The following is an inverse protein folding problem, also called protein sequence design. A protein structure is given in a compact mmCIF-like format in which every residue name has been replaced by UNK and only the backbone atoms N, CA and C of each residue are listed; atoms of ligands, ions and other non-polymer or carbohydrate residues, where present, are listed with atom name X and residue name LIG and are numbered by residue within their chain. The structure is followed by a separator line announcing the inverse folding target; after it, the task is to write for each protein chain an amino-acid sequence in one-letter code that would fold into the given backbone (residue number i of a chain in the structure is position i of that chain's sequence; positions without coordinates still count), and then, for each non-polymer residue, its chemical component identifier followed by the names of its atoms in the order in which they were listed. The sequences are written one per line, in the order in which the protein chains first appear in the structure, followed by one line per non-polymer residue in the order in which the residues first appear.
data_IF_719095730415
#
_entry.id   IF_719095730415
#
_cell.length_a   1.000
_cell.length_b   1.000
_cell.length_c   1.000
_cell.angle_alpha   90.00
_cell.angle_beta   90.00
_cell.angle_gamma   90.00
#
_symmetry.space_group_name_H-M   'P 1'
#
loop_
_entity.id
_entity.type
_entity.pdbx_description
1 polymer ?
#
# COMPACT_ATOMS: atom_id res chain seq x y z
N UNK A 1 33.89 -77.54 9.41
CA UNK A 1 34.28 -77.07 8.66
C UNK A 1 33.66 -75.88 8.11
N UNK A 2 33.76 -74.59 7.46
CA UNK A 2 32.82 -73.73 6.75
C UNK A 2 32.26 -72.56 7.95
N UNK A 3 32.74 -71.56 8.32
CA UNK A 3 32.12 -70.23 8.79
C UNK A 3 32.80 -68.97 8.85
N UNK A 4 33.73 -69.00 7.51
CA UNK A 4 34.10 -68.13 7.06
C UNK A 4 32.90 -67.04 5.95
N UNK A 5 32.35 -68.11 5.23
CA UNK A 5 31.46 -67.44 4.26
C UNK A 5 30.54 -66.59 4.72
N UNK A 6 30.60 -66.38 6.23
CA UNK A 6 28.87 -65.52 6.61
C UNK A 6 29.56 -64.26 7.23
N UNK A 7 30.65 -63.70 6.89
CA UNK A 7 31.25 -62.51 7.78
C UNK A 7 31.12 -61.55 6.18
N UNK A 8 31.61 -61.89 5.11
CA UNK A 8 31.64 -61.40 3.88
C UNK A 8 30.28 -60.21 3.54
N UNK A 9 29.50 -60.98 3.72
CA UNK A 9 27.98 -60.39 3.54
C UNK A 9 27.65 -59.44 4.23
N UNK A 10 27.79 -59.48 5.79
CA UNK A 10 27.98 -58.61 6.92
C UNK A 10 28.07 -57.24 6.71
N UNK A 11 29.42 -56.88 6.16
CA UNK A 11 30.30 -55.77 4.92
C UNK A 11 29.30 -55.22 4.30
N UNK A 12 29.01 -55.58 3.21
CA UNK A 12 27.99 -55.45 1.90
C UNK A 12 27.05 -54.55 2.71
N UNK A 13 25.89 -55.43 3.55
CA UNK A 13 24.67 -54.69 3.88
C UNK A 13 25.03 -53.64 5.32
N UNK A 14 25.95 -53.47 5.53
CA UNK A 14 26.53 -52.10 6.64
C UNK A 14 26.31 -51.11 5.83
N UNK A 15 27.61 -51.35 4.35
CA UNK A 15 27.29 -50.18 3.28
C UNK A 15 26.27 -49.90 3.06
N UNK A 16 25.42 -51.09 2.72
CA UNK A 16 23.98 -50.04 2.29
C UNK A 16 23.28 -49.69 3.41
N UNK A 17 23.18 -49.57 4.10
CA UNK A 17 22.37 -49.05 5.58
C UNK A 17 22.72 -47.56 5.75
N UNK A 18 24.52 -47.15 5.75
CA UNK A 18 24.83 -46.23 5.54
C UNK A 18 24.26 -45.44 4.48
N UNK A 19 24.43 -46.10 3.22
CA UNK A 19 23.60 -45.44 2.08
C UNK A 19 22.67 -44.64 1.87
N UNK A 20 21.68 -45.86 2.50
CA UNK A 20 20.39 -45.33 3.14
C UNK A 20 19.96 -44.30 3.90
N UNK A 21 20.53 -44.05 5.21
CA UNK A 21 20.39 -42.62 6.17
C UNK A 21 20.92 -42.11 5.03
N UNK A 22 22.05 -41.60 4.10
CA UNK A 22 22.53 -40.71 3.63
C UNK A 22 21.48 -39.74 3.11
N UNK A 23 20.45 -40.82 1.84
CA UNK A 23 19.50 -40.42 1.43
C UNK A 23 18.76 -39.77 1.98
N UNK A 24 18.01 -40.04 2.83
CA UNK A 24 17.46 -40.04 4.16
C UNK A 24 17.31 -38.78 4.67
N UNK A 25 18.86 -38.50 5.28
CA UNK A 25 18.84 -36.74 5.64
C UNK A 25 18.87 -36.33 4.45
N UNK A 26 19.78 -36.63 3.21
CA UNK A 26 19.75 -35.71 2.18
C UNK A 26 18.67 -34.88 2.39
N UNK A 27 17.31 -35.94 1.84
CA UNK A 27 15.93 -35.54 1.25
C UNK A 27 14.93 -34.52 2.74
N UNK A 28 15.00 -35.11 3.72
CA UNK A 28 14.99 -34.27 4.74
C UNK A 28 15.52 -32.56 5.09
N UNK A 29 16.84 -32.51 4.69
CA UNK A 29 17.49 -30.93 4.46
C UNK A 29 17.07 -30.43 3.08
N UNK A 30 17.18 -31.12 1.97
CA UNK A 30 16.41 -30.64 0.77
C UNK A 30 14.97 -30.14 0.97
N UNK A 31 13.86 -30.66 1.48
CA UNK A 31 12.84 -30.51 1.75
C UNK A 31 12.71 -29.64 2.34
N UNK A 32 13.25 -29.05 3.32
CA UNK A 32 13.70 -27.72 4.29
C UNK A 32 13.97 -26.67 3.90
N UNK A 33 14.87 -26.94 2.85
CA UNK A 33 15.54 -25.55 2.59
C UNK A 33 14.53 -25.12 1.03
N UNK A 34 14.00 -26.44 0.01
CA UNK A 34 13.17 -26.02 -0.59
C UNK A 34 11.53 -25.34 0.18
N UNK A 35 11.05 -25.94 0.85
CA UNK A 35 10.21 -24.92 1.34
C UNK A 35 10.50 -23.25 2.20
N UNK A 36 11.89 -23.28 2.93
CA UNK A 36 12.16 -21.70 2.50
C UNK A 36 12.58 -20.68 1.25
N UNK A 37 12.83 -21.56 -0.10
CA UNK A 37 12.80 -20.44 -0.91
C UNK A 37 11.30 -20.21 -1.21
N UNK A 38 10.52 -21.11 -1.45
CA UNK A 38 8.94 -20.81 -1.56
C UNK A 38 8.32 -19.81 -0.96
N UNK A 39 8.31 -19.93 -0.17
CA UNK A 39 8.09 -18.41 0.87
C UNK A 39 8.64 -17.30 0.78
N UNK A 40 10.10 -17.07 0.45
CA UNK A 40 10.40 -16.12 -0.16
C UNK A 40 10.29 -15.89 -1.15
N UNK A 41 10.22 -16.43 -2.69
CA UNK A 41 9.26 -16.27 -3.77
C UNK A 41 7.87 -15.86 -3.59
N UNK A 42 7.12 -16.13 -2.75
CA UNK A 42 6.01 -15.89 -2.67
C UNK A 42 5.87 -14.33 -1.97
N UNK A 43 6.70 -14.11 -1.32
CA UNK A 43 6.70 -12.72 -0.26
C UNK A 43 7.14 -12.02 -1.50
N UNK A 44 8.33 -12.07 -2.39
CA UNK A 44 8.34 -10.67 -3.74
C UNK A 44 7.75 -10.56 -4.38
N UNK A 45 6.68 -11.87 -5.07
CA UNK A 45 5.74 -12.03 -6.10
C UNK A 45 4.47 -10.47 -5.28
N UNK A 46 4.51 -10.82 -3.97
CA UNK A 46 3.01 -10.37 -3.62
C UNK A 46 3.83 -8.57 -3.76
N UNK A 47 4.99 -8.10 -3.44
CA UNK A 47 5.21 -7.01 -3.31
C UNK A 47 5.23 -6.52 -5.14
N UNK A 48 5.47 -7.43 -5.93
CA UNK A 48 5.50 -6.80 -7.45
C UNK A 48 4.47 -6.60 -7.48
N UNK A 49 3.16 -7.33 -7.21
CA UNK A 49 1.45 -7.09 -7.37
C UNK A 49 1.36 -5.70 -6.74
N UNK A 50 1.86 -5.59 -5.58
CA UNK A 50 1.26 -4.76 -4.86
C UNK A 50 2.01 -2.68 -5.85
N UNK A 51 2.95 -3.24 -6.42
CA UNK A 51 3.57 -1.98 -6.88
C UNK A 51 2.81 -1.98 -8.38
N UNK A 52 2.40 -2.91 -9.23
CA UNK A 52 1.72 -2.84 -10.11
C UNK A 52 0.37 -1.79 -10.46
N UNK A 53 0.05 -2.28 -9.25
CA UNK A 53 -1.17 -2.02 -8.65
C UNK A 53 -0.96 -0.45 -8.33
N UNK A 54 0.17 0.17 -7.74
CA UNK A 54 0.33 1.11 -7.74
C UNK A 54 0.31 2.13 -8.73
N UNK A 55 1.31 1.77 -9.86
CA UNK A 55 1.59 2.00 -10.30
C UNK A 55 0.32 2.41 -11.90
N UNK A 56 -0.57 1.11 -11.66
CA UNK A 56 -2.34 1.61 -12.10
C UNK A 56 -2.25 2.86 -11.70
N UNK A 57 -2.47 3.16 -10.59
CA UNK A 57 -3.29 3.78 -9.92
C UNK A 57 -2.74 5.11 -10.32
N UNK A 58 -1.01 5.69 -10.67
CA UNK A 58 -0.65 6.23 -10.58
C UNK A 58 -0.77 7.03 -12.06
N UNK A 59 -0.86 5.81 -12.85
CA UNK A 59 -1.37 6.43 -14.53
C UNK A 59 -2.64 6.63 -15.04
N UNK A 60 -3.61 6.61 -13.98
CA UNK A 60 -4.67 6.86 -14.97
C UNK A 60 -5.03 8.38 -15.10
N UNK A 61 -5.78 8.32 -16.03
CA UNK A 61 -5.70 9.38 -17.04
C UNK A 61 -7.06 10.38 -16.23
N UNK A 62 -7.95 9.83 -16.07
CA UNK A 62 -8.98 10.17 -14.84
C UNK A 62 -8.43 11.20 -13.79
N UNK A 63 -7.49 10.57 -12.87
CA UNK A 63 -6.88 11.49 -12.07
C UNK A 63 -6.11 12.86 -11.73
N UNK A 64 -5.38 12.71 -13.39
CA UNK A 64 -4.26 13.75 -13.93
C UNK A 64 -4.65 15.20 -14.16
N UNK A 65 -3.95 16.19 -13.34
CA UNK A 65 -4.27 17.41 -13.72
C UNK A 65 -3.78 17.61 -15.96
N UNK A 66 -5.00 18.50 -15.67
CA UNK A 66 -4.67 19.03 -17.32
C UNK A 66 -4.34 20.55 -17.58
N UNK A 67 -3.44 21.28 -17.76
CA UNK A 67 -3.06 22.94 -17.87
C UNK A 67 -2.55 22.75 -18.90
N UNK A 68 -3.40 24.15 -19.71
CA UNK A 68 -3.08 23.90 -21.07
C UNK A 68 -2.23 23.28 -21.90
N UNK A 69 -3.40 22.01 -21.84
CA UNK A 69 -3.39 20.63 -22.43
C UNK A 69 -2.18 19.98 -22.41
N UNK A 70 -1.34 20.11 -21.73
CA UNK A 70 -0.29 19.46 -21.15
C UNK A 70 -0.20 18.95 -19.78
N UNK A 71 -0.14 17.48 -20.19
CA UNK A 71 -0.32 16.68 -18.71
C UNK A 71 0.53 16.76 -17.82
N UNK A 72 1.03 16.68 -16.80
CA UNK A 72 1.58 16.85 -15.63
C UNK A 72 1.88 15.57 -15.07
N UNK A 73 3.21 15.32 -15.04
CA UNK A 73 3.10 13.61 -14.40
C UNK A 73 3.43 14.21 -12.52
N UNK A 74 2.74 12.87 -12.08
CA UNK A 74 2.46 13.16 -10.50
C UNK A 74 1.44 14.45 -10.02
N UNK A 75 0.68 14.96 -10.79
CA UNK A 75 -0.43 15.89 -10.78
C UNK A 75 -1.64 15.39 -10.33
N UNK A 76 -2.77 15.29 -9.64
CA UNK A 76 -3.76 15.36 -9.09
C UNK A 76 -4.70 15.69 -9.01
N UNK A 77 -6.05 15.87 -9.58
CA UNK A 77 -6.71 16.55 -9.53
C UNK A 77 -7.35 16.50 -8.48
N UNK A 78 -7.79 17.89 -7.53
CA UNK A 78 -8.37 17.45 -6.38
C UNK A 78 -10.14 16.67 -6.67
N UNK A 79 -10.95 17.55 -7.11
CA UNK A 79 -12.05 17.52 -7.69
C UNK A 79 -12.02 16.03 -8.59
N UNK A 80 -11.28 15.74 -9.37
CA UNK A 80 -11.24 14.69 -10.15
C UNK A 80 -11.48 13.67 -8.90
N UNK A 81 -10.51 13.61 -8.03
CA UNK A 81 -10.20 12.13 -6.84
C UNK A 81 -11.89 11.96 -6.51
N UNK A 82 -12.12 13.00 -5.81
CA UNK A 82 -13.79 13.33 -5.16
C UNK A 82 -14.69 12.36 -5.96
N UNK A 83 -14.73 12.96 -7.54
CA UNK A 83 -16.01 12.86 -8.48
C UNK A 83 -15.73 11.46 -8.62
N UNK A 84 -13.93 10.63 -8.54
CA UNK A 84 -14.04 9.18 -9.00
C UNK A 84 -14.61 8.29 -7.27
N UNK A 85 -14.19 8.85 -6.41
CA UNK A 85 -14.54 8.53 -4.99
C UNK A 85 -16.00 8.58 -5.44
N UNK A 86 -17.01 9.33 -5.54
CA UNK A 86 -18.41 8.82 -5.44
C UNK A 86 -18.94 8.13 -6.81
N UNK A 87 -18.27 7.98 -7.80
CA UNK A 87 -18.73 6.76 -8.53
C UNK A 87 -18.11 5.79 -8.11
N UNK A 88 -17.36 5.49 -7.51
CA UNK A 88 -16.77 4.22 -7.26
C UNK A 88 -17.61 3.54 -6.11
N UNK A 89 -17.82 4.80 -4.78
CA UNK A 89 -18.48 4.07 -3.67
C UNK A 89 -20.17 3.78 -3.78
N UNK A 90 -20.61 5.08 -4.97
CA UNK A 90 -21.83 4.71 -4.79
C UNK A 90 -22.67 3.67 -5.46
N UNK A 91 -21.46 3.08 -6.15
CA UNK A 91 -21.96 0.97 -7.06
C UNK A 91 -22.19 0.47 -5.41
N UNK A 92 -22.18 0.55 -4.84
CA UNK A 92 -22.50 -0.19 -3.14
C UNK A 92 -23.42 -0.12 -2.66
N UNK A 93 -23.15 1.57 -2.28
CA UNK A 93 -24.01 2.36 -1.29
C UNK A 93 -25.54 1.99 -2.26
N UNK A 94 -25.88 1.24 -2.16
CA UNK A 94 -27.67 1.46 -2.42
C UNK A 94 -28.17 2.67 -1.59
N UNK A 95 -28.39 3.38 -2.32
CA UNK A 95 -29.32 4.90 -2.18
C UNK A 95 -29.14 5.65 -0.68
N UNK A 96 -28.11 6.51 -0.86
CA UNK A 96 -28.07 7.62 -0.01
C UNK A 96 -27.94 9.37 -0.30
N UNK A 97 -28.98 9.36 -1.28
CA UNK A 97 -28.97 10.71 -1.23
C UNK A 97 -28.45 12.01 -0.90
N UNK A 98 -27.72 12.29 -1.93
CA UNK A 98 -26.96 14.11 -2.05
C UNK A 98 -27.78 14.38 -3.34
N UNK A 99 -27.98 15.59 -3.29
CA UNK A 99 -29.34 16.27 -3.99
C UNK A 99 -29.30 16.28 -5.49
N UNK A 100 -30.05 15.60 -6.12
CA UNK A 100 -30.47 15.09 -7.10
C UNK A 100 -31.68 16.54 -7.97
N UNK A 101 -30.85 17.86 -8.06
CA UNK A 101 -31.05 18.66 -9.36
C UNK A 101 -29.73 18.51 -10.49
N UNK A 102 -30.67 17.58 -11.25
CA UNK A 102 -30.01 17.67 -12.80
C UNK A 102 -28.92 16.93 -13.40
N UNK A 103 -28.66 15.85 -12.68
CA UNK A 103 -27.82 15.00 -13.97
C UNK A 103 -28.68 13.51 -13.59
N UNK A 104 -29.69 13.03 -14.10
CA UNK A 104 -29.91 11.43 -14.25
C UNK A 104 -28.84 10.34 -14.73
N UNK A 105 -27.77 10.34 -14.19
CA UNK A 105 -26.79 9.21 -14.88
C UNK A 105 -27.36 7.90 -14.40
N UNK A 106 -27.68 6.98 -15.47
CA UNK A 106 -28.65 5.70 -15.38
C UNK A 106 -27.39 4.65 -14.55
N UNK A 107 -28.08 4.27 -13.48
CA UNK A 107 -27.83 3.29 -12.54
C UNK A 107 -27.14 2.21 -13.07
N UNK A 108 -27.55 2.11 -14.24
CA UNK A 108 -26.27 1.03 -14.89
C UNK A 108 -24.92 1.28 -15.14
N UNK A 109 -24.71 2.54 -15.38
CA UNK A 109 -23.18 2.90 -15.44
C UNK A 109 -22.67 2.96 -13.95
N UNK A 110 -22.69 3.10 -13.11
CA UNK A 110 -22.08 3.04 -11.90
C UNK A 110 -21.85 1.87 -11.70
N UNK A 111 -22.42 0.62 -11.98
CA UNK A 111 -21.82 -0.56 -11.95
C UNK A 111 -20.77 -0.84 -12.62
N UNK A 112 -20.70 -0.56 -14.49
CA UNK A 112 -19.74 -1.25 -15.24
C UNK A 112 -18.49 -0.46 -14.25
N UNK A 113 -18.05 1.15 -14.26
CA UNK A 113 -17.36 1.58 -13.28
C UNK A 113 -16.63 0.80 -12.31
N UNK A 114 -17.52 0.30 -11.69
CA UNK A 114 -17.20 -0.67 -10.19
C UNK A 114 -16.41 -1.87 -10.82
N UNK A 115 -16.99 -2.70 -11.66
CA UNK A 115 -16.15 -3.89 -11.71
C UNK A 115 -15.00 -3.83 -12.92
N UNK A 116 -15.15 -2.13 -13.62
CA UNK A 116 -14.03 -1.97 -14.31
C UNK A 116 -13.03 -1.97 -13.63
N UNK A 117 -12.76 -1.58 -12.64
CA UNK A 117 -11.92 -0.59 -11.58
C UNK A 117 -11.80 -1.63 -10.48
N UNK A 118 -12.60 -2.92 -10.14
CA UNK A 118 -12.38 -3.88 -9.41
C UNK A 118 -11.49 -5.08 -9.73
N UNK A 119 -11.69 -4.90 -11.56
CA UNK A 119 -10.63 -5.69 -11.95
C UNK A 119 -9.39 -5.37 -12.55
N UNK A 120 -8.91 -4.21 -12.11
CA UNK A 120 -7.77 -3.75 -12.30
C UNK A 120 -6.73 -3.53 -10.52
N UNK A 121 -7.60 -3.02 -9.59
CA UNK A 121 -7.30 -2.88 -8.15
C UNK A 121 -7.32 -4.32 -7.41
N UNK A 122 -8.67 -4.85 -7.47
CA UNK A 122 -8.97 -6.54 -6.90
C UNK A 122 -9.20 -5.73 -5.17
N UNK A 123 -8.44 -7.11 -4.84
CA UNK A 123 -8.46 -6.78 -3.23
C UNK A 123 -7.53 -5.64 -2.99
N UNK A 124 -7.53 -4.26 -2.63
CA UNK A 124 -6.81 -2.64 -2.91
C UNK A 124 -7.68 -2.02 -1.73
N UNK A 125 -6.54 -1.03 -0.99
CA UNK A 125 -7.17 -0.10 -0.68
C UNK A 125 -6.70 1.35 -1.17
N UNK A 126 -7.23 2.01 -1.70
CA UNK A 126 -6.36 3.50 -2.46
C UNK A 126 -6.64 4.42 -1.82
N UNK A 127 -6.19 5.27 -1.13
CA UNK A 127 -6.60 6.65 -0.32
C UNK A 127 -5.04 7.75 -0.83
N UNK A 128 -5.93 8.76 -0.40
CA UNK A 128 -4.87 9.67 -0.96
C UNK A 128 -5.12 10.84 0.24
N UNK A 129 -4.18 11.08 0.83
CA UNK A 129 -3.83 11.76 2.04
C UNK A 129 -2.57 13.55 1.76
N UNK A 130 -3.08 14.29 2.35
CA UNK A 130 -2.05 15.61 2.12
C UNK A 130 -0.95 15.41 3.52
N UNK A 131 0.28 15.93 2.70
CA UNK A 131 1.47 15.80 3.56
C UNK A 131 1.70 17.19 3.86
N UNK A 132 1.49 18.09 3.14
CA UNK A 132 1.91 19.43 2.84
C UNK A 132 1.10 20.29 2.35
N UNK A 133 0.55 21.49 2.80
CA UNK A 133 1.49 22.02 4.06
C UNK A 133 0.91 21.11 5.44
N UNK A 134 1.45 21.00 6.42
CA UNK A 134 1.08 19.98 7.50
C UNK A 134 1.19 21.83 8.22
N UNK A 135 -0.03 22.13 8.87
CA UNK A 135 -0.27 22.91 9.93
C UNK A 135 0.73 23.07 10.87
N UNK A 136 1.32 22.20 11.68
CA UNK A 136 2.02 21.73 12.65
C UNK A 136 3.37 21.95 12.03
N UNK A 137 3.56 21.48 10.80
CA UNK A 137 5.33 21.69 10.67
C UNK A 137 5.72 22.85 9.98
N UNK A 138 5.02 24.22 9.73
CA UNK A 138 5.74 25.54 9.28
C UNK A 138 7.11 25.32 9.25
N UNK A 139 8.24 24.60 10.04
CA UNK A 139 9.38 25.30 10.28
C UNK A 139 10.29 24.72 9.10
N UNK A 140 9.90 23.90 8.10
CA UNK A 140 11.18 23.29 7.43
C UNK A 140 11.43 23.78 6.35
N UNK A 141 10.34 25.05 6.01
CA UNK A 141 11.12 25.51 4.63
C UNK A 141 11.59 26.90 4.79
N UNK A 142 11.29 27.69 6.23
CA UNK A 142 12.09 28.80 6.14
C UNK A 142 13.50 29.25 6.53
N UNK A 143 14.00 27.75 6.19
CA UNK A 143 15.28 27.72 6.46
C UNK A 143 16.82 27.75 5.86
N UNK A 144 16.34 27.82 3.79
CA UNK A 144 16.92 27.54 2.80
C UNK A 144 17.85 28.42 1.78
N UNK A 145 17.19 29.59 2.58
CA UNK A 145 17.67 31.39 2.27
C UNK A 145 18.90 31.60 3.38
N UNK A 146 19.12 31.07 4.21
CA UNK A 146 20.07 31.99 5.54
C UNK A 146 21.47 30.61 5.60
N UNK A 147 22.18 30.65 3.93
CA UNK A 147 23.64 29.98 4.49
C UNK A 147 24.15 30.86 4.83
N UNK A 148 24.51 31.30 6.52
CA UNK A 148 25.68 31.84 7.49
C UNK A 148 24.99 31.63 8.87
N UNK A 149 25.68 30.90 9.93
CA UNK A 149 25.54 31.04 11.31
C UNK A 149 24.59 30.42 11.67
N UNK A 150 23.92 29.43 11.19
CA UNK A 150 23.32 28.31 13.59
C UNK A 150 24.20 27.48 13.62
N UNK A 151 25.17 27.60 14.62
CA UNK A 151 25.92 25.88 15.75
C UNK A 151 24.68 25.26 15.58
N UNK A 152 24.96 24.37 14.97
CA UNK A 152 24.41 22.45 15.86
C UNK A 152 25.02 22.11 17.42
N UNK A 153 24.09 22.92 18.43
CA UNK A 153 24.65 22.37 19.63
C UNK A 153 23.60 22.15 20.55
N UNK A 154 22.25 21.52 20.12
CA UNK A 154 21.21 21.28 21.47
C UNK A 154 20.32 20.36 20.97
N UNK A 155 20.71 19.61 22.49
CA UNK A 155 20.37 18.15 22.19
C UNK A 155 19.24 17.78 23.02
N UNK A 156 18.43 18.81 23.31
CA UNK A 156 16.85 18.62 24.07
C UNK A 156 16.11 18.76 23.35
N UNK A 157 15.29 18.12 22.48
CA UNK A 157 14.24 17.88 21.71
C UNK A 157 12.93 17.17 22.79
N UNK A 158 11.88 17.30 23.01
CA UNK A 158 10.85 16.62 23.97
C UNK A 158 10.06 15.62 23.31
N UNK A 159 9.72 14.66 23.15
CA UNK A 159 8.92 13.61 22.87
C UNK A 159 7.60 13.74 23.31
N UNK A 160 7.00 14.55 22.60
CA UNK A 160 5.52 14.59 22.91
C UNK A 160 5.00 13.34 22.91
N UNK A 161 4.41 12.89 24.04
CA UNK A 161 3.47 11.91 24.49
C UNK A 161 1.81 12.64 24.82
N UNK A 162 0.97 13.02 23.63
CA UNK A 162 -0.55 13.38 24.43
C UNK A 162 -1.17 12.35 25.30
N UNK A 163 -1.36 11.87 26.41
CA UNK A 163 -2.11 11.13 26.85
C UNK A 163 -2.64 12.12 28.23
N UNK A 164 -3.94 12.51 27.60
CA UNK A 164 -5.01 13.42 28.87
C UNK A 164 -6.19 12.76 28.69
N UNK A 165 -7.13 11.66 29.21
CA UNK A 165 -7.96 10.25 28.92
C UNK A 165 -9.43 11.43 29.73
N UNK A 166 -9.21 12.61 29.88
CA UNK A 166 -10.38 13.13 30.35
C UNK A 166 -11.09 15.08 30.18
N UNK A 167 -10.18 15.45 28.63
CA UNK A 167 -10.27 16.73 28.30
C UNK A 167 -11.26 16.76 27.26
N UNK A 168 -12.10 17.88 27.87
CA UNK A 168 -13.54 18.43 26.38
C UNK A 168 -12.12 18.84 25.43
N UNK A 169 -12.09 17.48 24.55
CA UNK A 169 -11.47 17.94 23.06
C UNK A 169 -12.03 19.18 22.19
N UNK A 170 -11.68 20.32 22.61
CA UNK A 170 -11.58 21.57 21.79
C UNK A 170 -11.55 20.98 20.45
N UNK A 171 -12.48 20.40 19.94
CA UNK A 171 -12.08 20.16 18.04
C UNK A 171 -12.06 20.92 17.08
N UNK A 172 -12.09 22.21 17.89
CA UNK A 172 -12.11 23.61 16.93
C UNK A 172 -10.53 23.46 16.25
N UNK A 173 -9.61 23.04 16.31
CA UNK A 173 -7.96 23.27 16.03
C UNK A 173 -7.53 22.26 15.77
N UNK A 174 -8.66 21.05 15.77
CA UNK A 174 -8.01 19.94 14.44
C UNK A 174 -8.19 20.07 13.05
N UNK A 175 -6.89 20.81 12.51
CA UNK A 175 -6.82 21.01 11.31
C UNK A 175 -7.20 19.71 10.41
N UNK A 176 -8.17 19.76 9.41
CA UNK A 176 -8.62 19.00 8.72
C UNK A 176 -7.49 18.82 7.79
N UNK A 177 -7.09 17.37 7.65
CA UNK A 177 -6.11 16.84 7.23
C UNK A 177 -6.85 16.15 5.77
N UNK A 178 -6.88 16.53 4.51
CA UNK A 178 -7.42 15.99 3.44
C UNK A 178 -7.19 14.33 3.41
N UNK A 179 -7.81 13.78 3.53
CA UNK A 179 -8.06 12.18 4.08
C UNK A 179 -9.39 11.81 2.94
N UNK A 180 -8.99 10.99 1.79
CA UNK A 180 -9.62 10.57 0.98
C UNK A 180 -8.94 9.14 0.41
N UNK A 181 -10.35 7.87 0.85
CA UNK A 181 -10.22 6.66 0.60
C UNK A 181 -10.85 6.76 -0.84
N UNK A 182 -10.63 6.47 -2.21
CA UNK A 182 -10.78 6.35 -3.44
C UNK A 182 -11.51 5.08 -3.60
N UNK A 183 -11.13 3.91 -2.81
CA UNK A 183 -11.51 2.59 -3.38
C UNK A 183 -11.03 1.59 -1.91
N UNK A 184 -11.77 0.66 -1.26
CA UNK A 184 -11.60 0.21 -0.66
C UNK A 184 -12.42 -1.55 -0.79
N UNK A 185 -11.53 -2.47 -1.29
CA UNK A 185 -12.14 -4.26 -1.49
C UNK A 185 -10.82 -5.03 -0.65
N UNK A 186 -11.83 -4.89 0.80
CA UNK A 186 -10.70 -5.63 1.97
C UNK A 186 -11.69 -6.73 1.83
N UNK A 187 -10.87 -8.10 1.56
CA UNK A 187 -11.53 -9.42 1.42
C UNK A 187 -11.94 -9.96 3.30
N UNK A 188 -12.21 -10.78 3.96
CA UNK A 188 -12.80 -10.89 5.48
C UNK A 188 -11.89 -11.45 5.70
N UNK A 189 -10.45 -11.97 5.52
CA UNK A 189 -9.94 -13.00 5.77
C UNK A 189 -8.60 -12.43 5.16
N UNK A 190 -8.22 -11.18 6.06
CA UNK A 190 -6.94 -10.74 5.78
C UNK A 190 -5.61 -11.38 6.39
N UNK A 191 -4.69 -11.63 5.59
CA UNK A 191 -3.53 -12.70 6.81
C UNK A 191 -2.61 -11.85 6.09
N UNK A 192 -2.00 -10.74 5.27
CA UNK A 192 -0.90 -10.36 5.20
C UNK A 192 -1.48 -8.89 4.15
N UNK A 193 -1.09 -7.63 4.28
CA UNK A 193 -0.81 -6.25 3.99
C UNK A 193 0.29 -5.90 3.47
N UNK A 194 0.58 -5.49 2.41
CA UNK A 194 1.51 -4.74 1.72
C UNK A 194 1.04 -3.66 1.17
N UNK A 195 1.18 -2.25 1.98
CA UNK A 195 1.52 -0.82 1.44
C UNK A 195 2.48 -0.09 0.38
N UNK A 196 2.15 0.20 -0.87
CA UNK A 196 2.90 1.17 -1.52
C UNK A 196 2.48 2.62 -1.20
N UNK A 197 3.45 3.42 -1.06
CA UNK A 197 3.09 4.71 -1.40
C UNK A 197 3.95 6.17 -2.76
N UNK A 198 3.61 6.24 -3.19
CA UNK A 198 3.93 7.06 -4.01
C UNK A 198 3.60 8.83 -3.89
N UNK A 199 4.47 9.35 -3.56
CA UNK A 199 4.74 11.28 -3.74
C UNK A 199 3.58 11.93 -4.56
N UNK A 200 2.74 12.44 -4.45
CA UNK A 200 1.81 13.82 -5.56
C UNK A 200 1.85 14.85 -5.13
N UNK A 201 1.63 15.53 -6.43
CA UNK A 201 1.10 16.68 -6.08
C UNK A 201 -0.38 16.93 -6.22
N UNK A 202 -0.95 17.28 -5.15
CA UNK A 202 -2.51 17.30 -5.44
C UNK A 202 -2.99 19.15 -6.01
N UNK A 203 -3.59 18.79 -6.79
CA UNK A 203 -3.97 20.76 -7.28
C UNK A 203 -5.72 20.49 -7.03
N UNK A 204 -5.63 21.87 -6.40
CA UNK A 204 -7.14 22.24 -6.04
C UNK A 204 -7.48 23.27 -7.55
N UNK A 205 -8.28 22.98 -8.53
CA UNK A 205 -8.72 24.13 -9.18
C UNK A 205 -9.68 25.45 -8.84
N UNK A 206 -10.18 25.26 -7.89
CA UNK A 206 -10.84 26.32 -7.08
C UNK A 206 -10.25 27.76 -6.23
N UNK A 207 -9.21 27.36 -5.94
CA UNK A 207 -7.95 28.13 -5.14
C UNK A 207 -6.74 28.42 -6.11
N UNK A 208 -6.53 27.24 -6.99
CA UNK A 208 -5.01 26.87 -7.93
C UNK A 208 -4.09 27.07 -7.26
N UNK A 209 -4.37 26.16 -5.72
CA UNK A 209 -3.38 25.87 -4.92
C UNK A 209 -2.79 24.23 -5.26
N UNK A 210 -1.38 24.01 -4.92
CA UNK A 210 -0.73 22.82 -5.33
C UNK A 210 -0.54 22.74 -3.81
N UNK A 211 -0.86 21.05 -3.42
CA UNK A 211 -0.03 20.66 -2.04
C UNK A 211 0.31 19.38 -2.58
N UNK A 212 0.94 18.99 -1.40
CA UNK A 212 2.14 17.37 -1.54
C UNK A 212 1.21 16.99 -0.63
N UNK A 213 1.16 15.96 -1.60
CA UNK A 213 0.21 14.12 -0.85
C UNK A 213 0.96 13.18 -0.87
N UNK A 214 0.31 12.00 -0.34
CA UNK A 214 0.87 10.65 -1.10
C UNK A 214 -0.40 9.67 -1.53
N UNK A 215 -0.06 8.81 -2.67
CA UNK A 215 -1.34 7.87 -2.92
C UNK A 215 -0.63 6.76 -2.25
N UNK A 216 -1.24 6.15 -1.03
CA UNK A 216 -0.74 5.01 -0.54
C UNK A 216 -2.11 3.84 -0.97
N UNK A 217 -1.20 2.55 -1.42
CA UNK A 217 -1.90 1.77 -2.11
C UNK A 217 -1.65 0.28 -1.17
N UNK A 218 -2.74 -0.15 -0.58
CA UNK A 218 -2.66 -1.08 0.26
C UNK A 218 -3.24 -2.49 -0.07
N UNK A 219 -2.16 -3.47 -0.71
CA UNK A 219 -2.93 -5.04 -1.03
C UNK A 219 -3.20 -5.83 0.00
N UNK A 220 -3.98 -6.43 -0.08
CA UNK A 220 -4.72 -7.66 0.88
C UNK A 220 -4.56 -8.84 0.10
N UNK A 221 -3.84 -9.65 0.51
CA UNK A 221 -3.76 -11.20 0.58
C UNK A 221 -4.30 -11.81 1.67
N UNK A 222 -5.25 -12.78 1.19
CA UNK A 222 -5.90 -13.73 1.95
C UNK A 222 -4.84 -15.15 2.25
#
# INVERSE_FOLDING_TARGET
MRRRAQMQMGESIAIIIIVILLVVFGFVFYTKWAQAKISMGAAGSREEDAFAVASIVANLPELHCSKNTVVELACYDLLKIEHLRTMITDSNAGLRSYPPETCQLSQDMTKDAFFFYNSLFKNSRISVYEIYPDPNDLTVFAAVEQRSLLRLDDPTLPLYTSSDPNGDLDTSDAVDQFFVVIYDSRPADVTQKIPARIPIRIYNPMDESVKLGVIEVVRYFS
#
